data_IF_546025824276
#
_entry.id   IF_546025824276
#
_cell.length_a   1.000
_cell.length_b   1.000
_cell.length_c   1.000
_cell.angle_alpha   90.00
_cell.angle_beta   90.00
_cell.angle_gamma   90.00
#
_symmetry.space_group_name_H-M   'P 1'
#
loop_
_entity.id
_entity.type
_entity.pdbx_description
1 polymer ?
#
# COMPACT_ATOMS: atom_id res chain seq x y z
N UNK A 1 -10.85 -13.33 -9.20
CA UNK A 1 -11.94 -13.14 -8.23
C UNK A 1 -11.06 -13.43 -6.90
N UNK A 2 -9.69 -14.68 -6.85
CA UNK A 2 -9.03 -14.73 -5.62
C UNK A 2 -8.75 -13.34 -4.82
N UNK A 3 -7.89 -12.86 -5.55
CA UNK A 3 -7.57 -10.97 -5.23
C UNK A 3 -8.32 -10.00 -4.39
N UNK A 4 -9.79 -10.49 -4.69
CA UNK A 4 -10.92 -9.80 -4.22
C UNK A 4 -11.98 -10.25 -3.20
N UNK A 5 -11.28 -11.21 -2.78
CA UNK A 5 -12.44 -12.47 -2.46
C UNK A 5 -12.67 -11.86 -0.66
N UNK A 6 -11.98 -11.02 -0.09
CA UNK A 6 -12.21 -10.62 1.15
C UNK A 6 -11.94 -8.92 0.52
N UNK A 7 -13.02 -8.54 0.83
CA UNK A 7 -13.71 -7.03 0.73
C UNK A 7 -12.85 -6.21 1.98
N UNK A 8 -11.57 -5.82 1.48
CA UNK A 8 -10.95 -4.67 2.35
C UNK A 8 -10.53 -3.29 1.21
N UNK A 9 -10.76 -2.26 2.13
CA UNK A 9 -9.89 -0.92 1.32
C UNK A 9 -8.93 -1.06 0.53
N UNK A 10 -7.46 -1.81 0.47
CA UNK A 10 -6.48 -1.95 0.36
C UNK A 10 -6.73 -2.47 -1.64
N UNK A 11 -8.34 -3.15 -1.56
CA UNK A 11 -8.26 -3.57 -2.33
C UNK A 11 -8.21 -2.20 -4.42
N UNK A 12 -8.44 -1.24 -3.36
CA UNK A 12 -8.27 0.49 -4.36
C UNK A 12 -7.03 0.51 -4.26
N UNK A 13 -5.57 -0.06 -3.57
CA UNK A 13 -4.62 0.35 -3.96
C UNK A 13 -3.80 0.41 -5.54
N UNK A 14 -4.12 -0.63 -6.18
CA UNK A 14 -3.59 -0.53 -7.81
C UNK A 14 -4.14 0.27 -8.42
N UNK A 15 -5.65 0.35 -8.42
CA UNK A 15 -6.56 1.63 -8.95
C UNK A 15 -6.01 3.18 -8.81
N UNK A 16 -5.71 3.39 -7.58
CA UNK A 16 -4.78 4.51 -7.45
C UNK A 16 -3.76 4.84 -8.17
N UNK A 17 -2.50 3.50 -7.95
CA UNK A 17 -1.03 3.51 -8.73
C UNK A 17 -1.56 3.84 -10.20
N UNK A 18 -2.58 3.43 -10.38
CA UNK A 18 -2.85 3.39 -11.79
C UNK A 18 -3.25 4.50 -12.38
N UNK A 19 -3.65 5.20 -11.36
CA UNK A 19 -4.14 6.65 -12.17
C UNK A 19 -3.77 7.31 -11.67
N UNK A 20 -2.58 7.26 -10.87
CA UNK A 20 -1.33 8.14 -10.94
C UNK A 20 -0.72 8.00 -12.06
N UNK A 21 -0.35 6.68 -12.02
CA UNK A 21 0.61 6.85 -13.27
C UNK A 21 0.18 7.33 -14.38
N UNK A 22 -1.16 7.13 -14.37
CA UNK A 22 -2.05 7.49 -15.67
C UNK A 22 -1.81 8.95 -16.15
N UNK A 23 -2.21 9.68 -15.15
CA UNK A 23 -2.24 11.05 -14.84
C UNK A 23 -0.67 11.49 -14.90
N UNK A 24 0.08 11.18 -14.23
CA UNK A 24 2.01 11.93 -14.55
C UNK A 24 2.35 11.54 -16.08
N UNK A 25 1.71 10.59 -16.48
CA UNK A 25 2.83 9.90 -17.98
C UNK A 25 1.95 10.31 -18.69
N UNK A 26 0.35 10.42 -18.99
CA UNK A 26 0.43 10.75 -20.27
C UNK A 26 -0.80 12.10 -19.99
N UNK A 27 -0.65 13.09 -19.52
CA UNK A 27 -1.81 13.77 -18.83
C UNK A 27 -1.85 15.05 -19.90
N UNK A 28 -1.00 15.23 -21.22
CA UNK A 28 -1.21 15.72 -22.39
C UNK A 28 -1.73 15.04 -23.12
N UNK A 29 -2.12 13.57 -23.14
CA UNK A 29 -2.94 12.93 -23.90
C UNK A 29 -4.76 12.51 -24.12
N UNK A 30 -4.70 12.68 -22.22
CA UNK A 30 -5.79 12.50 -21.92
C UNK A 30 -6.98 13.51 -22.04
N UNK A 31 -8.32 13.65 -22.61
CA UNK A 31 -9.08 14.45 -22.49
C UNK A 31 -9.66 14.76 -21.49
N UNK A 32 -10.45 15.84 -21.17
CA UNK A 32 -11.18 16.63 -19.98
C UNK A 32 -11.64 15.32 -19.04
N UNK A 33 -12.88 14.59 -19.55
CA UNK A 33 -13.43 13.75 -18.98
C UNK A 33 -12.54 12.51 -18.38
N UNK A 34 -11.32 11.99 -19.29
CA UNK A 34 -10.55 11.00 -18.76
C UNK A 34 -9.93 11.26 -17.20
N UNK A 35 -9.59 12.64 -17.60
CA UNK A 35 -8.51 13.26 -16.49
C UNK A 35 -9.47 13.29 -15.11
N UNK A 36 -10.56 13.91 -15.17
CA UNK A 36 -11.54 13.78 -14.00
C UNK A 36 -12.45 12.60 -13.92
N UNK A 37 -12.48 11.36 -14.29
CA UNK A 37 -11.97 10.39 -14.33
C UNK A 37 -10.93 9.63 -13.45
N UNK A 38 -10.00 9.44 -13.29
CA UNK A 38 -8.66 9.13 -13.29
C UNK A 38 -8.44 10.27 -11.77
N UNK A 39 -8.80 11.34 -11.35
CA UNK A 39 -8.98 12.15 -10.66
C UNK A 39 -10.04 11.91 -9.66
N UNK A 40 -10.57 11.07 -9.97
CA UNK A 40 -12.12 10.96 -9.24
C UNK A 40 -11.96 9.60 -8.55
N UNK A 41 -11.69 8.95 -9.64
CA UNK A 41 -11.17 7.01 -8.98
C UNK A 41 -9.94 7.34 -7.68
N UNK A 42 -9.09 8.26 -8.33
CA UNK A 42 -7.92 8.18 -7.54
C UNK A 42 -8.21 8.39 -5.84
N UNK A 43 -9.22 9.89 -5.96
CA UNK A 43 -9.84 10.62 -5.15
C UNK A 43 -10.63 9.31 -3.91
N UNK A 44 -11.33 8.69 -4.78
CA UNK A 44 -12.09 7.59 -4.01
C UNK A 44 -10.95 6.58 -3.21
N UNK A 45 -10.16 6.31 -3.85
CA UNK A 45 -9.12 5.32 -3.49
C UNK A 45 -8.49 5.78 -2.13
N UNK A 46 -8.01 7.56 -2.09
CA UNK A 46 -7.80 8.02 -0.94
C UNK A 46 -8.33 8.23 0.32
N UNK A 47 -9.67 8.23 -0.11
CA UNK A 47 -10.46 8.76 0.81
C UNK A 47 -11.19 6.86 1.74
N UNK A 48 -10.83 6.31 0.60
CA UNK A 48 -11.06 5.01 1.21
C UNK A 48 -10.55 4.37 2.41
N UNK A 49 -9.14 5.07 2.50
CA UNK A 49 -8.11 4.19 3.33
C UNK A 49 -7.12 5.38 3.82
N UNK A 50 -6.42 5.65 5.37
CA UNK A 50 -5.40 6.60 5.17
C UNK A 50 -3.77 5.93 4.86
N UNK A 51 -3.80 4.53 4.18
CA UNK A 51 -2.72 4.21 3.57
C UNK A 51 -2.65 4.15 2.28
N UNK A 52 -3.58 4.63 1.56
CA UNK A 52 -3.74 5.45 -0.02
C UNK A 52 -3.14 6.97 0.39
N UNK A 53 -3.47 7.55 1.41
CA UNK A 53 -3.11 9.02 1.06
C UNK A 53 -1.66 9.09 1.11
N UNK A 54 -1.08 8.58 2.43
CA UNK A 54 0.53 7.88 2.18
C UNK A 54 1.08 7.46 0.92
N UNK A 55 0.70 6.06 0.49
CA UNK A 55 0.95 6.14 -0.99
C UNK A 55 1.07 7.07 -2.00
N UNK A 56 -0.08 7.68 -2.10
CA UNK A 56 -0.22 9.07 -3.01
C UNK A 56 1.00 9.95 -2.66
N UNK A 57 1.50 10.11 -1.33
CA UNK A 57 2.04 11.40 -1.00
C UNK A 57 3.62 10.73 -0.82
N UNK A 58 4.12 9.20 -1.33
CA UNK A 58 5.13 8.95 -1.24
C UNK A 58 5.52 8.93 -2.97
N UNK A 59 4.51 9.01 -3.68
CA UNK A 59 4.67 8.57 -5.19
C UNK A 59 4.57 10.26 -5.52
N UNK A 60 4.79 11.57 -5.05
CA UNK A 60 4.77 12.74 -5.22
C UNK A 60 6.39 12.80 -5.94
N UNK A 61 7.20 12.63 -5.25
CA UNK A 61 8.35 13.05 -6.08
C UNK A 61 8.17 11.99 -7.24
N UNK A 62 7.97 11.18 -7.76
CA UNK A 62 8.08 10.19 -8.76
C UNK A 62 7.37 10.86 -10.08
N UNK A 63 6.03 11.45 -9.48
CA UNK A 63 4.85 12.72 -9.83
C UNK A 63 5.71 13.74 -11.00
N UNK A 64 6.26 14.57 -9.78
CA UNK A 64 7.31 15.57 -9.84
C UNK A 64 7.82 15.62 -10.77
N UNK A 65 9.02 14.54 -10.57
CA UNK A 65 9.93 14.08 -11.79
C UNK A 65 9.45 14.08 -13.37
N UNK A 66 8.31 13.48 -13.29
CA UNK A 66 7.87 13.51 -14.64
C UNK A 66 6.88 14.77 -15.47
N UNK A 67 6.84 15.35 -14.42
CA UNK A 67 6.06 16.82 -15.15
C UNK A 67 7.03 17.86 -15.72
N UNK A 68 8.48 17.71 -15.91
CA UNK A 68 9.19 18.49 -17.04
C UNK A 68 9.45 17.92 -18.55
N UNK A 69 8.75 16.85 -18.77
CA UNK A 69 8.15 16.36 -19.63
C UNK A 69 7.14 17.20 -20.66
N UNK A 70 6.21 17.73 -19.43
CA UNK A 70 4.80 18.49 -19.80
C UNK A 70 5.78 19.65 -19.87
N UNK A 71 4.81 20.74 -21.38
CA UNK A 71 5.39 22.46 -21.49
C UNK A 71 4.15 23.18 -21.00
N UNK A 72 4.65 24.69 -20.78
CA UNK A 72 3.45 25.59 -20.33
C UNK A 72 2.04 25.03 -19.18
N UNK A 73 0.79 25.41 -19.56
CA UNK A 73 -0.30 25.36 -19.06
C UNK A 73 -0.53 23.75 -18.51
N UNK A 74 0.02 22.85 -18.67
CA UNK A 74 -0.34 21.42 -18.86
C UNK A 74 0.68 20.51 -17.19
N UNK A 75 1.83 21.56 -17.24
CA UNK A 75 2.69 20.99 -16.03
C UNK A 75 2.13 22.11 -14.63
N UNK A 76 1.49 22.84 -14.96
CA UNK A 76 0.44 23.62 -13.67
C UNK A 76 -0.86 22.79 -13.29
N UNK A 77 -0.96 22.27 -14.42
CA UNK A 77 -2.58 21.32 -13.74
C UNK A 77 -2.52 20.00 -13.32
N UNK A 78 -1.11 19.63 -13.73
CA UNK A 78 -0.76 18.09 -13.16
C UNK A 78 -0.40 18.37 -11.51
N UNK A 79 0.61 19.23 -11.53
CA UNK A 79 1.13 19.77 -9.87
C UNK A 79 0.02 20.17 -9.08
N UNK A 80 -1.18 21.14 -9.63
CA UNK A 80 -2.31 21.52 -9.30
C UNK A 80 -3.50 20.37 -9.01
N UNK A 81 -3.26 19.36 -9.84
CA UNK A 81 -3.88 17.87 -9.83
C UNK A 81 -3.79 17.39 -8.62
N UNK A 82 -2.31 16.91 -8.20
CA UNK A 82 -1.35 16.53 -7.02
C UNK A 82 -1.93 17.40 -6.05
N UNK A 83 -1.77 18.64 -5.82
CA UNK A 83 -1.79 19.35 -4.53
C UNK A 83 -3.52 19.15 -4.06
N UNK A 84 -4.17 18.94 -5.24
CA UNK A 84 -5.60 18.72 -5.53
C UNK A 84 -6.21 17.40 -4.48
N UNK A 85 -5.50 16.18 -4.97
CA UNK A 85 -5.52 14.82 -4.41
C UNK A 85 -5.06 14.17 -2.86
N UNK A 86 -4.02 15.35 -2.81
CA UNK A 86 -3.09 15.13 -1.13
C UNK A 86 -3.96 16.21 -0.54
N UNK A 87 -3.93 17.42 -0.98
CA UNK A 87 -5.48 18.22 -0.13
C UNK A 87 -6.21 18.07 0.16
N UNK A 88 -7.00 17.17 -0.52
CA UNK A 88 -8.62 16.41 -0.44
C UNK A 88 -8.07 15.24 0.77
N UNK A 89 -7.55 14.59 0.58
CA UNK A 89 -7.10 13.21 1.99
C UNK A 89 -6.97 14.06 3.04
N UNK A 90 -6.16 14.90 3.14
CA UNK A 90 -5.72 15.77 4.20
C UNK A 90 -7.29 16.47 5.35
N UNK A 91 -7.62 17.11 3.99
CA UNK A 91 -8.95 17.72 4.57
C UNK A 91 -10.04 16.81 4.90
N UNK A 92 -9.77 15.75 3.81
CA UNK A 92 -11.39 14.77 4.90
C UNK A 92 -10.73 14.33 6.24
N UNK A 93 -9.56 13.65 6.37
CA UNK A 93 -9.12 13.71 7.65
C UNK A 93 -9.29 14.74 8.54
N UNK A 94 -8.93 15.91 8.42
CA UNK A 94 -9.28 16.94 9.12
C UNK A 94 -10.92 16.89 10.05
N UNK A 95 -11.61 16.81 8.82
CA UNK A 95 -13.25 16.91 8.92
C UNK A 95 -13.95 16.07 9.83
N UNK A 96 -13.55 14.58 9.14
CA UNK A 96 -13.64 13.15 10.21
C UNK A 96 -13.28 13.58 11.58
N UNK A 97 -12.02 13.84 11.95
CA UNK A 97 -11.49 14.19 13.36
C UNK A 97 -12.60 15.19 13.97
N UNK A 98 -12.30 16.29 13.22
CA UNK A 98 -13.16 17.19 14.06
C UNK A 98 -15.23 16.70 14.27
N UNK A 99 -15.38 15.91 13.21
CA UNK A 99 -16.89 15.53 13.05
C UNK A 99 -17.09 14.56 14.30
N UNK A 100 -16.26 13.37 14.69
CA UNK A 100 -15.97 12.36 15.43
C UNK A 100 -15.94 13.66 16.70
N UNK A 101 -15.17 14.35 16.89
CA UNK A 101 -14.46 14.90 18.37
C UNK A 101 -16.18 15.91 18.72
N UNK A 102 -17.07 16.25 17.78
CA UNK A 102 -18.11 17.24 18.18
C UNK A 102 -19.42 15.80 18.28
N UNK A 103 -19.63 14.99 18.03
CA UNK A 103 -20.90 14.50 17.79
C UNK A 103 -21.40 13.05 18.33
N UNK A 104 -19.84 12.38 18.57
CA UNK A 104 -20.22 11.00 19.55
C UNK A 104 -19.62 11.12 20.94
N UNK A 105 -19.14 11.94 21.32
CA UNK A 105 -18.51 12.15 22.61
C UNK A 105 -17.63 10.67 23.19
N UNK A 106 -17.72 9.78 21.86
CA UNK A 106 -16.56 8.74 22.01
C UNK A 106 -15.55 8.79 21.43
N UNK A 107 -14.65 8.66 21.55
CA UNK A 107 -13.32 9.21 20.97
C UNK A 107 -13.46 7.16 19.93
N UNK A 108 -13.03 7.81 18.05
CA UNK A 108 -12.58 6.70 17.87
C UNK A 108 -11.16 6.21 18.53
N UNK A 109 -11.72 4.85 18.60
CA UNK A 109 -10.12 4.32 18.64
C UNK A 109 -9.58 4.07 18.04
N UNK A 110 -8.97 4.61 18.07
CA UNK A 110 -7.34 4.57 16.56
C UNK A 110 -6.30 3.46 17.59
N UNK A 111 -6.25 2.43 16.90
CA UNK A 111 -4.94 1.69 17.93
C UNK A 111 -3.55 2.04 17.53
N UNK A 112 -2.82 2.06 18.60
CA UNK A 112 -1.19 2.52 18.49
C UNK A 112 -0.47 1.35 17.45
N UNK A 113 -0.72 1.26 15.82
CA UNK A 113 -0.17 0.51 14.97
C UNK A 113 1.46 0.74 14.99
N UNK A 114 1.50 2.00 14.71
CA UNK A 114 2.78 2.45 14.77
C UNK A 114 4.02 2.56 15.73
N UNK A 115 3.64 2.63 16.73
CA UNK A 115 3.46 2.08 18.61
C UNK A 115 4.08 0.71 18.89
N UNK A 116 3.54 -0.36 18.09
CA UNK A 116 3.44 -1.70 18.27
C UNK A 116 4.37 -2.18 16.54
N UNK A 117 4.41 -1.83 15.98
CA UNK A 117 5.50 -1.83 14.93
C UNK A 117 6.50 -1.70 15.16
N UNK A 118 6.90 -0.08 15.53
CA UNK A 118 8.24 -0.07 16.13
C UNK A 118 8.97 -0.93 17.44
N UNK A 119 7.93 -1.48 18.18
CA UNK A 119 8.27 -2.40 19.09
C UNK A 119 8.94 -3.57 18.59
N UNK A 120 7.67 -4.25 17.82
CA UNK A 120 7.90 -5.34 16.87
C UNK A 120 9.16 -5.13 15.90
N UNK A 121 9.63 -4.45 15.58
CA UNK A 121 11.00 -4.11 15.08
C UNK A 121 11.75 -3.65 15.63
N UNK A 122 12.31 -3.31 16.89
CA UNK A 122 13.65 -3.57 18.17
C UNK A 122 13.63 -2.28 18.37
N UNK A 123 13.74 -1.17 17.84
CA UNK A 123 13.94 0.16 18.51
C UNK A 123 13.10 0.99 19.81
N UNK A 124 11.73 0.80 18.94
CA UNK A 124 11.14 1.08 20.25
C UNK A 124 11.03 0.15 21.81
N UNK A 125 11.23 -1.29 21.58
CA UNK A 125 11.45 -1.64 22.68
C UNK A 125 12.86 -1.11 22.95
N UNK A 126 14.25 -1.20 22.54
CA UNK A 126 15.14 -0.51 23.19
C UNK A 126 15.10 1.09 23.65
N UNK A 127 13.81 1.75 23.06
CA UNK A 127 13.67 2.58 23.75
C UNK A 127 12.99 2.77 25.36
N UNK A 128 12.13 2.14 25.08
CA UNK A 128 10.84 1.64 26.39
C UNK A 128 12.29 1.33 27.33
N UNK A 129 13.14 0.15 26.91
CA UNK A 129 13.65 0.09 28.30
C UNK A 129 14.98 0.72 28.82
N UNK A 130 15.52 1.64 27.93
CA UNK A 130 15.93 2.84 28.45
C UNK A 130 15.35 3.58 28.80
N UNK A 131 14.18 4.57 28.93
CA UNK A 131 13.08 5.32 29.56
C UNK A 131 12.30 5.07 30.51
N UNK A 132 12.08 3.71 30.27
CA UNK A 132 10.73 3.07 31.51
C UNK A 132 11.41 2.94 32.75
N UNK A 133 11.31 3.16 33.94
CA UNK A 133 9.86 3.93 34.15
C UNK A 133 9.84 4.89 34.55
N UNK A 134 8.74 5.77 33.54
CA UNK A 134 8.74 7.02 33.54
C UNK A 134 6.99 7.31 33.27
N UNK A 135 6.54 8.02 34.55
CA UNK A 135 4.89 8.08 34.71
C UNK A 135 4.71 9.39 33.49
N UNK A 136 5.14 10.12 33.04
CA UNK A 136 5.16 10.68 32.26
C UNK A 136 5.07 10.52 30.75
N UNK A 137 4.90 8.80 30.50
CA UNK A 137 5.08 8.04 29.25
C UNK A 137 3.90 7.12 29.04
N UNK A 138 2.59 7.42 28.96
CA UNK A 138 1.73 6.49 28.73
C UNK A 138 2.47 5.11 28.19
N UNK A 139 3.18 5.25 27.20
CA UNK A 139 3.93 3.74 26.83
C UNK A 139 4.82 3.02 27.59
N UNK A 140 4.87 3.52 29.23
CA UNK A 140 5.43 2.56 30.07
C UNK A 140 4.35 1.82 30.63
N UNK A 141 3.07 1.93 30.73
CA UNK A 141 2.24 1.33 31.06
C UNK A 141 2.02 0.23 30.01
N UNK A 142 2.38 0.21 28.70
CA UNK A 142 2.45 -0.87 27.68
C UNK A 142 3.85 -1.59 27.92
N UNK A 143 4.99 -1.08 28.33
CA UNK A 143 5.99 -1.53 28.51
C UNK A 143 5.60 -3.09 29.78
N UNK A 144 5.19 -2.28 30.88
CA UNK A 144 5.27 -2.82 32.22
C UNK A 144 4.43 -4.46 31.65
N UNK A 145 3.04 -3.91 30.52
CA UNK A 145 2.28 -4.75 30.40
C UNK A 145 2.97 -6.06 29.75
N UNK A 146 3.71 -5.61 28.51
CA UNK A 146 4.98 -6.77 28.10
C UNK A 146 5.57 -6.56 28.56
N UNK A 147 6.06 -6.95 29.98
CA UNK A 147 6.46 -7.76 31.07
C UNK A 147 5.79 -8.90 31.90
N UNK A 148 4.69 -8.72 31.78
CA UNK A 148 4.15 -9.77 32.20
C UNK A 148 4.11 -11.36 31.87
N UNK A 149 4.75 -11.59 31.22
CA UNK A 149 4.72 -13.05 30.37
C UNK A 149 6.24 -13.26 29.64
N UNK A 150 6.45 -14.34 29.42
CA UNK A 150 7.88 -14.49 28.91
C UNK A 150 7.75 -15.10 27.57
N UNK A 151 6.51 -15.07 26.78
CA UNK A 151 5.93 -15.67 25.46
C UNK A 151 6.23 -14.55 24.66
N UNK A 152 7.63 -14.91 24.03
CA UNK A 152 8.22 -13.86 22.80
C UNK A 152 7.39 -13.44 21.77
N UNK A 153 6.54 -14.10 21.37
CA UNK A 153 5.08 -13.43 20.38
C UNK A 153 4.20 -12.10 20.81
N UNK A 154 4.07 -11.75 22.07
CA UNK A 154 3.79 -10.90 22.73
C UNK A 154 4.35 -9.41 22.05
N UNK A 155 5.50 -9.43 21.55
CA UNK A 155 5.99 -8.09 21.09
C UNK A 155 6.09 -7.90 19.38
N UNK A 156 5.47 -9.36 19.09
CA UNK A 156 4.69 -8.96 17.69
C UNK A 156 3.59 -7.95 17.28
N UNK A 157 3.78 -6.74 16.37
CA UNK A 157 2.69 -6.35 16.22
C UNK A 157 1.37 -6.58 16.60
N UNK A 158 0.59 -7.97 15.37
CA UNK A 158 -0.76 -8.13 15.79
C UNK A 158 -1.01 -8.80 17.25
N UNK A 159 -0.20 -9.59 17.73
CA UNK A 159 -0.21 -9.68 19.40
C UNK A 159 -0.02 -8.35 20.47
N UNK A 160 0.23 -7.46 19.89
CA UNK A 160 0.28 -6.03 20.50
C UNK A 160 -0.99 -5.34 20.61
N UNK A 161 -1.23 -5.54 19.47
CA UNK A 161 -2.83 -4.82 19.33
C UNK A 161 -3.75 -5.32 19.20
N UNK A 162 -3.58 -7.25 19.54
CA UNK A 162 -5.31 -7.50 18.99
C UNK A 162 -5.61 -8.85 20.17
N UNK A 163 -4.69 -9.54 20.71
CA UNK A 163 -4.59 -10.71 21.48
C UNK A 163 -5.47 -10.43 22.68
N UNK A 164 -5.84 -11.43 22.79
CA UNK A 164 -6.80 -11.63 24.24
C UNK A 164 -6.41 -12.94 24.75
N UNK A 165 -5.42 -13.54 24.53
CA UNK A 165 -4.92 -14.78 25.09
C UNK A 165 -3.78 -13.77 26.38
N UNK A 166 -4.27 -14.52 27.33
CA UNK A 166 -3.07 -13.62 28.77
C UNK A 166 -2.00 -13.78 28.35
N UNK A 167 -1.17 -15.25 27.36
CA UNK A 167 -0.13 -15.41 27.47
C UNK A 167 0.54 -14.32 26.23
N UNK A 168 -0.33 -13.72 25.48
CA UNK A 168 0.63 -12.96 24.30
C UNK A 168 0.19 -11.77 24.46
N UNK A 169 -1.12 -11.23 25.31
CA UNK A 169 -1.77 -9.88 25.06
C UNK A 169 -1.12 -8.85 25.60
N UNK A 170 -0.90 -7.81 25.56
CA UNK A 170 -0.36 -6.52 25.56
C UNK A 170 -0.62 -5.34 25.70
N UNK A 171 -1.54 -4.76 25.06
CA UNK A 171 -2.29 -3.86 24.49
C UNK A 171 -3.70 -3.79 25.77
N UNK A 172 -3.91 -5.07 25.30
CA UNK A 172 -5.33 -5.61 25.72
C UNK A 172 -5.54 -5.90 27.38
N UNK A 173 -4.34 -5.64 27.63
CA UNK A 173 -3.82 -5.65 29.23
C UNK A 173 -4.49 -4.93 29.83
N UNK A 174 -4.43 -3.15 29.27
CA UNK A 174 -4.61 -2.10 29.83
C UNK A 174 -5.79 -1.89 29.81
N UNK A 175 -6.43 -1.38 30.81
CA UNK A 175 -7.63 -0.07 31.10
C UNK A 175 -8.16 0.23 29.49
N UNK A 176 -9.51 1.10 29.30
CA UNK A 176 -9.71 1.40 28.09
C UNK A 176 -8.61 2.76 28.20
N UNK A 177 -8.81 3.35 29.62
CA UNK A 177 -8.24 4.72 29.69
C UNK A 177 -6.59 4.65 29.40
N UNK A 178 -5.86 3.76 29.75
CA UNK A 178 -4.80 3.11 28.95
C UNK A 178 -4.25 2.93 27.76
N UNK A 179 -5.10 1.87 27.15
CA UNK A 179 -5.20 1.78 25.65
C UNK A 179 -5.45 3.04 24.77
N UNK A 180 -6.67 4.07 25.16
CA UNK A 180 -6.67 5.50 24.66
C UNK A 180 -5.16 5.84 24.58
N UNK A 181 -4.66 6.33 25.97
CA UNK A 181 -3.54 6.99 26.02
C UNK A 181 -1.88 6.90 25.21
N UNK A 182 -1.79 5.13 25.51
CA UNK A 182 -0.93 5.07 24.33
C UNK A 182 -1.79 4.73 23.06
N UNK A 183 -2.65 4.75 22.42
CA UNK A 183 -2.65 4.85 21.39
C UNK A 183 -2.54 7.42 20.60
N UNK A 184 -3.23 7.49 21.65
CA UNK A 184 -3.05 9.24 21.41
C UNK A 184 -1.43 9.38 21.35
N UNK A 185 -0.61 8.90 22.29
CA UNK A 185 1.15 9.26 22.28
C UNK A 185 1.89 8.88 20.86
N UNK A 186 1.21 7.77 20.17
CA UNK A 186 1.77 7.21 19.23
C UNK A 186 2.70 7.59 18.74
N UNK A 187 2.81 9.04 17.87
CA UNK A 187 3.38 9.73 17.15
C UNK A 187 4.47 10.52 17.87
N UNK A 188 4.45 11.11 19.40
CA UNK A 188 4.89 11.52 20.31
C UNK A 188 6.29 10.37 20.43
N UNK A 189 5.84 9.20 20.60
CA UNK A 189 6.75 8.20 20.99
C UNK A 189 7.57 7.87 19.67
N UNK A 190 6.66 7.40 18.41
CA UNK A 190 7.40 6.89 17.05
C UNK A 190 8.93 8.13 16.44
N UNK A 191 8.34 9.43 17.07
CA UNK A 191 9.20 10.53 16.54
C UNK A 191 10.73 10.66 17.48
N UNK A 192 10.18 10.30 18.79
CA UNK A 192 11.43 9.49 19.77
C UNK A 192 11.87 8.87 19.54
N UNK A 193 11.47 7.62 19.15
CA UNK A 193 12.40 6.16 18.90
C UNK A 193 13.43 6.72 17.56
N UNK A 194 12.58 7.38 16.92
CA UNK A 194 13.17 7.49 15.42
C UNK A 194 14.10 8.50 15.66
N UNK A 195 14.25 9.60 16.67
CA UNK A 195 15.55 10.92 17.03
C UNK A 195 16.22 10.22 17.31
N UNK A 196 16.22 9.01 18.45
CA UNK A 196 17.25 8.20 19.05
C UNK A 196 17.69 6.95 18.25
N UNK A 197 16.88 6.30 17.40
CA UNK A 197 17.78 5.41 16.74
C UNK A 197 17.24 4.97 15.16
N UNK A 198 17.97 6.30 15.13
CA UNK A 198 17.24 6.53 13.13
C UNK A 198 17.98 5.70 11.95
N UNK A 199 18.97 4.47 12.54
CA UNK A 199 19.44 3.95 11.35
C UNK A 199 18.97 2.61 11.89
N UNK A 200 18.07 2.57 12.57
CA UNK A 200 17.98 0.92 13.13
C UNK A 200 16.19 1.34 12.71
N UNK A 201 15.48 1.97 12.84
CA UNK A 201 14.44 2.45 11.91
C UNK A 201 14.27 2.73 10.42
N UNK A 202 15.43 3.03 10.21
CA UNK A 202 15.31 2.99 8.89
C UNK A 202 15.70 1.92 8.30
N UNK A 203 16.60 0.79 8.75
CA UNK A 203 17.13 -1.00 8.49
C UNK A 203 16.04 -1.50 8.68
N UNK A 204 15.22 -0.83 9.44
CA UNK A 204 13.99 -1.98 9.56
C UNK A 204 12.71 -1.59 9.08
N UNK A 205 12.64 -0.17 8.49
CA UNK A 205 11.47 0.10 6.70
C UNK A 205 12.27 -0.91 5.61
N UNK A 206 13.39 -0.51 5.58
CA UNK A 206 13.79 -1.39 4.11
C UNK A 206 13.65 -2.70 4.29
N UNK A 207 13.76 -3.69 5.39
CA UNK A 207 13.48 -5.21 5.88
C UNK A 207 12.67 -5.47 5.43
N UNK A 208 11.38 -4.45 6.04
CA UNK A 208 10.07 -4.70 5.94
C UNK A 208 9.58 -4.33 4.73
N UNK A 209 10.25 -3.25 3.52
CA UNK A 209 9.52 -3.02 2.48
C UNK A 209 10.06 -4.11 1.79
N UNK A 210 11.63 -5.15 1.87
CA UNK A 210 11.89 -5.82 1.08
C UNK A 210 11.05 -7.54 1.12
N UNK A 211 10.86 -7.57 2.45
CA UNK A 211 9.83 -8.85 3.21
C UNK A 211 8.34 -8.52 2.30
N UNK A 212 7.90 -7.29 2.29
CA UNK A 212 6.66 -6.84 2.09
C UNK A 212 6.55 -6.97 0.62
N UNK A 213 7.42 -6.68 -0.63
CA UNK A 213 7.83 -6.74 -1.94
C UNK A 213 7.42 -8.32 -2.44
N UNK A 214 7.89 -9.44 -1.24
CA UNK A 214 7.93 -10.93 -1.58
C UNK A 214 6.29 -11.69 -0.85
N UNK A 215 5.91 -10.37 -0.81
CA UNK A 215 4.48 -10.92 -0.13
C UNK A 215 3.26 -10.99 -0.84
N UNK A 216 3.46 -12.02 -1.97
CA UNK A 216 2.40 -11.74 -2.87
C UNK A 216 1.24 -12.68 -3.18
N UNK A 217 1.25 -13.65 -1.86
CA UNK A 217 0.20 -14.77 -1.81
C UNK A 217 -0.85 -14.59 -1.74
N UNK A 218 -2.17 -15.05 -2.11
CA UNK A 218 -3.81 -14.70 -1.89
C UNK A 218 -4.47 -15.72 -0.57
N UNK A 219 -3.46 -15.78 0.44
CA UNK A 219 -3.75 -16.82 1.86
C UNK A 219 -4.43 -15.60 2.34
N UNK A 220 -4.61 -14.76 2.90
CA UNK A 220 -4.80 -13.90 3.31
C UNK A 220 -5.95 -13.08 2.43
N UNK A 221 -6.54 -13.13 1.51
CA UNK A 221 -7.55 -12.86 0.39
C UNK A 221 -8.64 -13.44 0.43
N UNK A 222 -8.27 -14.99 0.88
CA UNK A 222 -9.43 -15.77 0.98
C UNK A 222 -9.66 -15.75 2.16
N UNK A 223 -10.83 -15.97 3.06
CA UNK A 223 -11.78 -16.30 4.19
C UNK A 223 -11.08 -17.56 4.49
N UNK A 224 -10.72 -17.55 6.20
CA UNK A 224 -10.32 -18.92 6.83
C UNK A 224 -11.33 -19.64 7.47
N UNK A 225 -11.23 -20.50 7.74
CA UNK A 225 -12.22 -21.48 8.22
C UNK A 225 -12.30 -21.18 9.84
N UNK A 226 -13.62 -20.79 10.28
CA UNK A 226 -13.99 -20.69 11.36
C UNK A 226 -14.11 -19.17 11.43
N UNK A 227 -13.90 -17.85 10.25
CA UNK A 227 -13.76 -16.80 9.78
C UNK A 227 -15.28 -16.27 10.61
N UNK A 228 -16.29 -17.13 9.67
CA UNK A 228 -17.90 -17.07 9.93
C UNK A 228 -18.07 -17.17 11.52
N UNK A 229 -17.54 -18.03 11.88
CA UNK A 229 -17.80 -18.27 13.72
C UNK A 229 -17.63 -16.92 13.94
N UNK A 230 -16.55 -16.66 14.25
CA UNK A 230 -15.48 -15.10 15.01
C UNK A 230 -16.76 -14.07 14.90
N UNK A 231 -17.33 -14.09 13.64
CA UNK A 231 -18.53 -12.82 13.02
C UNK A 231 -19.47 -13.20 13.53
N UNK A 232 -19.89 -14.30 13.93
CA UNK A 232 -21.31 -14.81 14.56
C UNK A 232 -21.32 -14.40 15.69
N UNK A 233 -20.39 -14.75 16.35
CA UNK A 233 -19.44 -14.64 18.09
C UNK A 233 -19.62 -12.84 17.89
N UNK A 234 -19.77 -12.09 17.27
CA UNK A 234 -19.54 -10.79 17.45
C UNK A 234 -21.08 -9.59 16.73
N UNK A 235 -21.91 -10.35 16.18
CA UNK A 235 -22.66 -9.83 15.32
C UNK A 235 -23.98 -10.18 15.43
N UNK A 236 -24.43 -11.37 16.21
CA UNK A 236 -25.09 -12.34 16.49
C UNK A 236 -26.08 -11.95 14.84
N UNK A 237 -27.61 -12.37 15.40
CA UNK A 237 -28.32 -12.43 14.19
C UNK A 237 -28.16 -11.55 13.01
N UNK A 238 -27.01 -10.51 13.01
CA UNK A 238 -26.96 -9.75 12.23
C UNK A 238 -25.82 -10.59 10.64
N UNK A 239 -25.26 -11.76 11.39
CA UNK A 239 -24.35 -13.30 10.81
C UNK A 239 -25.32 -14.45 10.43
N UNK A 240 -26.27 -14.10 10.90
CA UNK A 240 -26.92 -15.45 11.09
C UNK A 240 -27.38 -16.05 9.36
N UNK A 241 -27.86 -15.42 8.56
CA UNK A 241 -27.77 -15.61 7.25
C UNK A 241 -26.29 -15.54 6.13
N UNK A 242 -25.29 -15.33 6.86
CA UNK A 242 -24.18 -15.76 6.05
C UNK A 242 -23.48 -17.56 6.03
N UNK A 243 -23.10 -17.67 4.77
CA UNK A 243 -22.83 -19.16 4.54
C UNK A 243 -21.12 -18.86 4.50
N UNK A 244 -20.30 -19.99 4.33
CA UNK A 244 -19.00 -20.23 4.31
C UNK A 244 -19.29 -20.36 2.56
N UNK A 245 -17.89 -19.35 1.65
CA UNK A 245 -18.57 -19.39 0.13
C UNK A 245 -17.30 -20.66 -0.14
N UNK A 246 -17.98 -21.17 -1.74
CA UNK A 246 -17.28 -22.09 -2.13
C UNK A 246 -15.83 -22.13 -2.42
N UNK A 247 -15.14 -20.95 -2.23
CA UNK A 247 -13.45 -21.29 -2.05
C UNK A 247 -12.91 -21.56 -0.23
N UNK A 248 -14.17 -22.13 0.25
CA UNK A 248 -13.58 -22.44 1.94
C UNK A 248 -13.92 -24.02 1.70
N UNK A 249 -15.06 -24.30 1.19
CA UNK A 249 -15.78 -25.72 1.37
C UNK A 249 -15.09 -26.90 0.43
N UNK A 250 -14.12 -26.32 -0.63
CA UNK A 250 -13.28 -27.43 -1.34
C UNK A 250 -12.54 -27.79 -0.72
N UNK A 251 -11.87 -27.42 0.39
CA UNK A 251 -10.42 -27.33 0.86
C UNK A 251 -9.31 -26.35 0.59
N UNK A 252 -8.27 -26.30 1.11
CA UNK A 252 -7.65 -24.96 0.57
C UNK A 252 -6.22 -25.64 0.30
N UNK A 253 -6.25 -26.99 -0.49
CA UNK A 253 -4.96 -27.38 -0.50
C UNK A 253 -4.21 -26.75 -1.61
N UNK A 254 -5.46 -26.38 -2.81
CA UNK A 254 -4.73 -25.63 -4.22
C UNK A 254 -3.82 -24.16 -4.24
N UNK A 255 -4.24 -23.55 -3.24
CA UNK A 255 -3.30 -22.44 -2.41
C UNK A 255 -1.89 -22.51 -2.33
N UNK A 256 -1.44 -23.83 -2.23
CA UNK A 256 -0.30 -23.88 -2.58
C UNK A 256 0.63 -23.87 -3.72
N UNK A 257 0.50 -24.69 -4.70
CA UNK A 257 0.45 -24.70 -5.81
C UNK A 257 0.18 -23.93 -6.60
N UNK A 258 -0.77 -22.67 -6.14
CA UNK A 258 -1.37 -21.40 -7.28
C UNK A 258 -0.37 -19.82 -6.47
N UNK A 259 0.06 -20.23 -5.12
CA UNK A 259 0.67 -19.18 -4.76
C UNK A 259 2.54 -19.26 -5.14
N UNK A 260 2.67 -20.64 -5.39
CA UNK A 260 3.86 -20.64 -6.44
C UNK A 260 3.76 -20.21 -7.68
N UNK A 261 2.82 -20.36 -8.52
CA UNK A 261 2.60 -19.72 -9.92
C UNK A 261 2.52 -18.13 -9.86
N UNK A 262 1.67 -18.01 -8.85
CA UNK A 262 1.64 -15.93 -8.42
C UNK A 262 3.13 -15.65 -8.57
N UNK A 263 3.98 -16.12 -7.70
CA UNK A 263 5.48 -15.58 -7.12
C UNK A 263 5.86 -15.19 -8.38
N UNK A 264 6.02 -16.95 -9.20
CA UNK A 264 6.47 -16.93 -10.13
C UNK A 264 6.36 -16.07 -11.71
N UNK A 265 4.91 -15.65 -11.67
CA UNK A 265 4.16 -14.91 -12.91
C UNK A 265 4.99 -13.58 -12.16
N UNK A 266 4.86 -13.36 -11.11
CA UNK A 266 4.75 -11.66 -10.49
C UNK A 266 6.58 -11.70 -10.51
N UNK A 267 7.51 -12.51 -10.08
CA UNK A 267 8.87 -12.41 -9.85
C UNK A 267 9.04 -12.19 -11.83
N UNK A 268 8.70 -13.48 -12.83
CA UNK A 268 9.12 -12.87 -13.84
C UNK A 268 8.19 -11.59 -14.84
N UNK A 269 7.49 -11.59 -14.42
CA UNK A 269 6.78 -10.29 -14.99
C UNK A 269 7.64 -8.93 -14.49
N UNK A 270 8.20 -8.88 -13.36
CA UNK A 270 8.68 -8.01 -12.86
C UNK A 270 10.27 -7.74 -13.79
N UNK A 271 10.97 -9.09 -13.78
CA UNK A 271 12.19 -9.19 -14.68
C UNK A 271 12.16 -8.71 -16.02
N UNK A 272 10.83 -9.02 -16.32
CA UNK A 272 10.16 -8.71 -17.78
C UNK A 272 10.54 -7.14 -17.75
N UNK A 273 9.59 -6.13 -17.11
CA UNK A 273 9.44 -4.88 -16.94
C UNK A 273 11.26 -4.26 -17.03
N UNK A 274 11.62 -4.78 -15.66
CA UNK A 274 13.33 -4.37 -16.03
C UNK A 274 13.71 -4.27 -17.11
N UNK A 275 14.01 -5.39 -17.84
CA UNK A 275 14.68 -5.76 -19.11
C UNK A 275 13.95 -5.12 -20.32
N UNK A 276 13.04 -4.52 -20.26
CA UNK A 276 12.34 -4.11 -21.29
C UNK A 276 12.75 -2.50 -21.03
N UNK A 277 12.69 -2.19 -19.50
CA UNK A 277 12.87 -0.79 -19.33
C UNK A 277 14.66 -0.49 -19.16
N UNK A 278 15.56 -1.03 -18.96
CA UNK A 278 17.22 -1.29 -19.49
C UNK A 278 17.35 -1.21 -20.55
N UNK A 279 16.77 -1.96 -21.85
CA UNK A 279 17.42 -1.31 -23.36
C UNK A 279 16.80 -0.22 -23.96
N UNK A 280 17.96 0.15 -24.24
CA UNK A 280 18.43 1.03 -25.09
C UNK A 280 17.29 1.47 -26.12
N UNK A 281 16.92 2.27 -26.74
CA UNK A 281 15.56 2.45 -27.75
C UNK A 281 14.53 1.46 -27.83
N UNK A 282 12.87 2.09 -28.28
CA UNK A 282 11.95 1.19 -28.71
C UNK A 282 10.89 1.53 -27.70
N UNK A 283 11.16 2.18 -26.64
CA UNK A 283 9.80 2.17 -25.82
C UNK A 283 9.45 3.70 -26.08
N UNK A 284 7.98 4.30 -26.38
CA UNK A 284 7.72 5.50 -25.97
C UNK A 284 8.04 6.18 -24.74
N UNK A 285 8.12 7.27 -24.91
CA UNK A 285 8.72 8.10 -23.18
C UNK A 285 7.64 8.20 -22.76
N UNK A 286 6.20 7.67 -23.12
CA UNK A 286 5.02 7.69 -22.09
C UNK A 286 4.59 6.13 -21.33
N UNK A 287 5.43 5.53 -22.12
CA UNK A 287 4.89 4.12 -21.82
C UNK A 287 6.06 4.21 -20.60
N UNK A 288 7.70 4.68 -20.97
CA UNK A 288 8.77 4.33 -19.99
C UNK A 288 8.09 5.25 -19.04
N UNK A 289 7.64 6.12 -18.56
CA UNK A 289 7.36 6.95 -17.46
C UNK A 289 6.14 6.37 -16.94
N UNK A 290 5.33 5.86 -17.42
CA UNK A 290 3.93 5.07 -16.81
C UNK A 290 4.30 3.94 -16.18
N UNK A 291 5.25 3.14 -16.39
CA UNK A 291 6.07 1.89 -16.41
C UNK A 291 6.78 2.33 -14.71
N UNK A 292 7.68 3.25 -14.74
CA UNK A 292 8.87 4.09 -14.01
C UNK A 292 7.36 4.21 -12.79
N UNK A 293 6.24 4.93 -12.68
CA UNK A 293 5.30 5.30 -12.16
C UNK A 293 4.86 4.36 -11.13
N UNK A 294 3.92 3.40 -12.04
CA UNK A 294 3.91 2.06 -11.43
C UNK A 294 4.54 1.33 -10.69
N UNK A 295 6.09 0.89 -10.78
CA UNK A 295 6.97 0.22 -10.18
C UNK A 295 7.13 1.20 -8.88
N UNK A 296 7.12 2.38 -9.04
CA UNK A 296 7.22 3.71 -7.77
C UNK A 296 6.16 3.18 -6.96
N UNK A 297 4.67 3.29 -7.42
CA UNK A 297 3.55 3.28 -7.06
C UNK A 297 3.68 1.87 -5.79
N UNK A 298 4.08 0.62 -6.83
CA UNK A 298 4.45 -0.83 -5.89
C UNK A 298 5.24 -0.93 -4.39
N UNK A 299 6.21 -0.13 -4.88
CA UNK A 299 7.05 0.10 -3.84
C UNK A 299 6.72 1.46 -2.47
N UNK A 300 6.00 2.10 -3.25
CA UNK A 300 5.32 2.98 -2.28
C UNK A 300 4.64 2.19 -1.37
N UNK A 301 3.75 1.33 -2.19
CA UNK A 301 2.64 0.70 -1.39
C UNK A 301 3.43 -0.46 0.27
N UNK A 302 4.56 -1.38 -1.15
CA UNK A 302 5.05 -2.24 -0.06
C UNK A 302 5.99 -1.66 1.38
N UNK A 303 6.49 -0.31 1.15
CA UNK A 303 7.03 0.77 2.09
C UNK A 303 5.87 1.04 3.54
N UNK A 304 4.77 1.79 2.78
CA UNK A 304 3.63 2.08 3.38
C UNK A 304 2.91 0.53 4.26
N UNK A 305 2.75 -0.08 3.49
CA UNK A 305 1.56 -1.93 4.35
C UNK A 305 3.13 -2.67 5.02
N UNK A 306 3.74 -2.22 4.74
CA UNK A 306 5.13 -3.51 5.67
C UNK A 306 5.56 -2.40 6.79
N UNK A 307 6.14 -1.19 7.15
CA UNK A 307 6.50 -0.75 7.69
C UNK A 307 5.37 0.56 8.32
N UNK A 308 4.08 0.54 8.20
CA UNK A 308 3.28 0.90 9.57
C UNK A 308 2.67 -0.12 10.32
N UNK A 309 2.13 -0.71 9.18
CA UNK A 309 1.68 -2.47 10.09
C UNK A 309 2.50 -3.61 10.06
N UNK A 310 2.19 -5.04 10.20
CA UNK A 310 2.86 -6.01 9.54
C UNK A 310 3.17 -6.53 8.32
N UNK A 311 3.95 -6.48 7.68
CA UNK A 311 4.21 -7.78 6.50
C UNK A 311 3.05 -8.54 6.44
N UNK A 312 2.17 -8.37 5.44
CA UNK A 312 0.80 -9.11 5.33
C UNK A 312 0.83 -9.49 3.23
N UNK A 313 0.75 -10.98 3.54
CA UNK A 313 0.83 -11.06 2.12
C UNK A 313 -0.80 -10.64 1.03
N UNK A 314 -1.64 -9.90 1.60
CA UNK A 314 -2.77 -9.42 1.01
C UNK A 314 -2.00 -8.31 -0.15
N UNK A 315 -1.32 -7.27 0.96
CA UNK A 315 -0.95 -6.23 0.44
C UNK A 315 -0.15 -6.28 -1.12
N UNK A 316 0.78 -7.28 -0.99
CA UNK A 316 1.50 -7.70 -1.99
C UNK A 316 0.94 -8.10 -3.15
N UNK A 317 -0.03 -8.88 -2.91
CA UNK A 317 -1.38 -9.81 -3.79
C UNK A 317 -1.99 -8.82 -4.55
N UNK A 318 -2.75 -7.70 -3.83
CA UNK A 318 -3.72 -6.49 -4.17
C UNK A 318 -2.86 -5.82 -5.91
N UNK A 319 -1.09 -5.78 -5.55
CA UNK A 319 -0.64 -5.35 -6.64
C UNK A 319 0.22 -6.28 -7.43
N UNK A 320 -0.01 -7.12 -7.52
CA UNK A 320 0.68 -8.10 -7.77
C UNK A 320 0.58 -8.38 -9.15
N UNK A 321 -0.82 -8.17 -10.07
CA UNK A 321 -1.29 -8.06 -11.13
C UNK A 321 -0.87 -6.88 -12.42
N UNK A 322 -0.22 -5.57 -10.96
CA UNK A 322 0.22 -4.63 -12.36
C UNK A 322 1.45 -5.15 -12.86
N UNK A 323 2.70 -5.67 -12.71
CA UNK A 323 3.17 -6.44 -13.30
C UNK A 323 3.36 -7.08 -14.61
N UNK A 324 2.11 -8.23 -14.42
CA UNK A 324 2.21 -9.09 -15.70
C UNK A 324 1.42 -8.29 -17.00
N UNK A 325 0.23 -6.87 -16.45
CA UNK A 325 -0.10 -6.48 -17.31
C UNK A 325 0.58 -5.31 -17.66
N UNK A 326 1.99 -4.63 -17.10
CA UNK A 326 3.01 -3.88 -17.32
C UNK A 326 3.81 -4.43 -18.43
N UNK A 327 3.99 -5.62 -18.56
CA UNK A 327 5.24 -6.82 -18.77
C UNK A 327 4.61 -6.36 -20.48
N UNK A 328 3.29 -6.83 -20.72
CA UNK A 328 2.71 -6.87 -21.25
C UNK A 328 2.31 -5.73 -22.21
N UNK A 329 1.71 -4.88 -21.69
CA UNK A 329 1.80 -3.34 -22.43
C UNK A 329 3.17 -2.71 -22.72
N UNK A 330 4.50 -2.86 -22.19
CA UNK A 330 5.79 -2.67 -22.62
C UNK A 330 5.87 -3.52 -24.08
N UNK A 331 6.04 -4.74 -23.81
CA UNK A 331 6.55 -5.60 -25.22
C UNK A 331 5.19 -5.63 -26.71
N UNK A 332 4.10 -5.18 -26.50
CA UNK A 332 2.99 -4.84 -27.11
C UNK A 332 3.30 -3.24 -27.77
N UNK A 333 4.18 -2.19 -26.70
CA UNK A 333 4.60 -0.90 -27.44
C UNK A 333 5.67 -1.02 -28.19
N UNK A 334 6.81 -1.91 -27.88
CA UNK A 334 7.86 -2.35 -28.29
C UNK A 334 7.80 -2.68 -29.54
N UNK A 335 6.87 -3.76 -29.62
CA UNK A 335 6.70 -4.56 -31.09
C UNK A 335 6.43 -3.28 -32.25
N UNK A 336 5.36 -2.62 -31.64
CA UNK A 336 4.92 -1.04 -32.63
C UNK A 336 5.78 -0.33 -33.12
N UNK A 337 6.37 0.16 -32.16
CA UNK A 337 7.50 0.85 -32.03
C UNK A 337 8.75 0.62 -33.31
N UNK A 338 8.97 -0.94 -33.21
CA UNK A 338 10.01 -1.34 -34.55
C UNK A 338 9.26 -1.38 -35.58
N UNK A 339 8.18 -2.18 -36.06
CA UNK A 339 7.26 -1.91 -36.84
C UNK A 339 7.32 -1.12 -38.00
N UNK A 340 7.10 0.06 -37.33
CA UNK A 340 7.08 1.84 -37.49
C UNK A 340 8.55 2.23 -38.56
N UNK A 341 9.33 1.59 -38.03
CA UNK A 341 10.63 2.34 -38.21
C UNK A 341 10.77 1.48 -39.36
N UNK A 342 10.64 0.29 -39.86
CA UNK A 342 10.65 -0.81 -40.74
C UNK A 342 9.96 -0.52 -42.15
N UNK A 343 8.75 0.01 -41.71
CA UNK A 343 8.02 0.69 -42.89
C UNK A 343 7.87 2.23 -43.37
N UNK A 344 9.02 2.83 -42.83
CA UNK A 344 9.29 4.45 -43.12
C UNK A 344 10.35 4.45 -43.85
N UNK A 345 10.99 3.62 -44.49
CA UNK A 345 12.40 3.92 -45.44
C UNK A 345 11.83 2.99 -46.87
N UNK A 346 10.87 2.63 -47.26
CA UNK A 346 10.60 2.47 -48.86
C UNK A 346 10.65 3.55 -49.53
N UNK A 347 12.18 3.49 -50.66
CA UNK A 347 12.66 4.70 -51.00
C UNK A 347 11.53 5.26 -51.45
N UNK A 348 11.07 6.65 -52.00
CA UNK A 348 10.08 7.04 -53.31
C UNK A 348 10.52 6.67 -54.91
N UNK A 349 10.10 6.01 -55.24
CA UNK A 349 10.09 5.65 -56.68
C UNK A 349 10.27 7.17 -57.08
N UNK A 350 11.23 7.66 -57.85
CA UNK A 350 11.87 8.86 -58.72
C UNK A 350 10.61 8.64 -60.12
N UNK A 351 9.53 9.21 -60.10
CA UNK A 351 8.86 9.14 -61.48
C UNK A 351 9.69 10.38 -62.16
N UNK A 352 10.02 9.26 -63.58
CA UNK A 352 11.05 9.91 -64.41
C UNK A 352 9.78 10.68 -65.12
N UNK A 353 10.06 12.07 -65.47
CA UNK A 353 8.89 12.87 -66.12
C UNK A 353 8.95 13.00 -67.49
N UNK A 354 8.95 12.12 -68.15
CA UNK A 354 8.91 12.29 -70.08
C UNK A 354 8.43 13.51 -70.44
N UNK A 355 9.80 14.39 -71.28
CA UNK A 355 9.37 15.02 -72.07
C UNK A 355 8.68 14.91 -73.42
#
# INVERSE_FOLDING_TARGET
>A
PFYVAFLMPDILAPVLILMLALIGAWLAVLSRAERAAAAGLALIAILSHPSHLLIAALMLPALLWSLPGLHGRRRWIGAGLVVLLVGAGLGERAVFAALVARFEAREVRVLPFLTARLIDDGPGQSHLAARCPDPGLATCALWQALALSDDPERFDAPQILFSRDPATASLRRLDEAGQTAVAREQLRFAVAVLRAEPLAVLAAIGRNTLVQLGYVRIDMTIPAAGGLDALRAVHGAAADGLRDGRLIDGGRGWLAPLAVVHIALYAVSGLAVLALLARRGGLPAGSRRFAVLVLFGIIANAIVCGSLSEPAFRYGARVALLGPILAVLLAFGRVRAVGRSTTGSLPAATAENPA
#
